data_IF_235379421709
#
_entry.id   IF_235379421709
#
_cell.length_a   1.000
_cell.length_b   1.000
_cell.length_c   1.000
_cell.angle_alpha   90.00
_cell.angle_beta   90.00
_cell.angle_gamma   90.00
#
_symmetry.space_group_name_H-M   'P 1'
#
loop_
_entity.id
_entity.type
_entity.pdbx_description
1 polymer ?
#
# COMPACT_ATOMS: atom_id res chain seq x y z
N UNK A 1 18.51 -5.32 8.24
CA UNK A 1 18.51 -3.33 7.76
C UNK A 1 16.78 -3.50 8.66
N UNK A 2 16.91 -2.09 9.13
CA UNK A 2 15.50 -1.59 10.08
C UNK A 2 14.50 -1.22 9.35
N UNK A 3 13.00 -1.39 9.13
CA UNK A 3 11.91 -0.93 8.30
C UNK A 3 11.59 0.17 9.13
N UNK A 4 11.74 2.05 8.54
CA UNK A 4 11.49 2.71 9.13
C UNK A 4 10.21 3.39 8.40
N UNK A 5 10.38 3.47 7.38
CA UNK A 5 9.52 3.99 6.36
C UNK A 5 8.87 3.42 5.15
N UNK A 6 7.69 3.38 4.05
CA UNK A 6 7.36 2.72 3.53
C UNK A 6 8.64 2.32 2.06
N UNK A 7 9.31 2.91 1.83
CA UNK A 7 10.10 3.30 1.12
C UNK A 7 11.54 1.88 1.03
N UNK A 8 11.60 1.78 2.35
CA UNK A 8 12.04 0.55 2.45
C UNK A 8 11.87 -0.99 2.16
N UNK A 9 10.32 -0.84 1.87
CA UNK A 9 10.08 -2.59 1.44
C UNK A 9 10.25 -2.36 -0.01
N UNK A 10 10.93 -3.45 -0.32
CA UNK A 10 11.15 -4.17 -1.10
C UNK A 10 9.92 -4.09 -2.35
N UNK A 11 8.51 -4.78 -1.63
CA UNK A 11 7.34 -4.90 -2.40
C UNK A 11 7.01 -3.08 -3.01
N UNK A 12 6.97 -1.89 -2.07
CA UNK A 12 6.91 -0.46 -2.87
C UNK A 12 7.47 -0.29 -3.70
N UNK A 13 9.19 -0.60 -3.73
CA UNK A 13 10.26 -0.37 -4.88
C UNK A 13 9.55 -1.12 -6.13
N UNK A 14 9.01 -2.08 -6.09
CA UNK A 14 8.81 -2.85 -7.17
C UNK A 14 7.13 -2.58 -7.57
N UNK A 15 6.59 -2.20 -6.89
CA UNK A 15 5.19 -1.06 -7.51
C UNK A 15 5.40 -0.20 -8.24
N UNK A 16 6.74 0.94 -7.58
CA UNK A 16 6.89 1.93 -8.05
C UNK A 16 7.68 1.58 -9.55
N UNK A 17 8.36 0.59 -9.60
CA UNK A 17 9.02 0.42 -10.88
C UNK A 17 7.77 -0.59 -11.99
N UNK A 18 6.82 -1.07 -11.32
CA UNK A 18 5.76 -1.20 -12.62
C UNK A 18 4.96 -0.14 -13.05
N UNK A 19 4.59 0.69 -11.55
CA UNK A 19 3.59 2.21 -12.37
C UNK A 19 4.62 2.69 -13.27
N UNK A 20 5.78 3.16 -13.15
CA UNK A 20 6.48 3.67 -14.08
C UNK A 20 6.79 3.28 -15.40
N UNK A 21 6.68 1.81 -15.59
CA UNK A 21 6.59 1.03 -16.84
C UNK A 21 5.28 1.16 -17.16
N UNK A 22 4.48 1.04 -17.08
CA UNK A 22 2.57 1.19 -17.11
C UNK A 22 2.86 3.27 -17.54
N UNK A 23 2.79 3.15 -16.82
CA UNK A 23 2.95 5.06 -17.49
C UNK A 23 3.88 5.25 -19.25
N UNK A 24 5.27 4.57 -19.29
CA UNK A 24 5.74 4.23 -20.26
C UNK A 24 4.74 3.67 -21.29
N UNK A 25 4.35 2.51 -21.13
CA UNK A 25 3.28 1.81 -22.18
C UNK A 25 2.44 2.87 -22.80
N UNK A 26 1.63 3.34 -21.61
CA UNK A 26 0.36 4.10 -22.07
C UNK A 26 0.55 5.45 -22.84
N UNK A 27 2.09 5.91 -22.74
CA UNK A 27 2.44 7.55 -23.29
C UNK A 27 2.47 6.91 -24.89
N UNK A 28 2.41 5.44 -25.19
CA UNK A 28 2.81 5.28 -26.65
C UNK A 28 1.61 5.62 -27.58
N UNK A 29 1.57 6.12 -28.69
CA UNK A 29 0.74 7.09 -29.37
C UNK A 29 -0.47 6.03 -29.66
N UNK A 30 -0.78 4.80 -29.92
CA UNK A 30 -1.82 4.19 -30.08
C UNK A 30 -2.79 3.68 -28.76
N UNK A 31 -1.98 3.59 -27.71
CA UNK A 31 -2.36 3.55 -26.41
C UNK A 31 -3.25 5.11 -25.87
N UNK A 32 -2.24 5.63 -25.82
CA UNK A 32 -2.35 7.08 -25.36
C UNK A 32 -3.67 7.59 -25.94
N UNK A 33 -4.28 7.19 -26.95
CA UNK A 33 -5.49 7.92 -27.72
C UNK A 33 -6.97 6.99 -26.75
N UNK A 34 -6.66 6.07 -26.22
CA UNK A 34 -7.55 4.80 -25.44
C UNK A 34 -7.40 5.73 -24.10
N UNK A 35 -8.20 6.83 -23.69
CA UNK A 35 -8.17 7.45 -22.17
C UNK A 35 -8.72 6.53 -21.32
N UNK A 36 -9.72 5.43 -21.61
CA UNK A 36 -10.76 4.90 -20.77
C UNK A 36 -9.87 3.67 -20.08
N UNK A 37 -9.01 2.71 -21.39
CA UNK A 37 -7.92 1.85 -20.79
C UNK A 37 -7.05 2.49 -20.29
N UNK A 38 -5.85 3.27 -20.57
CA UNK A 38 -4.94 4.34 -20.27
C UNK A 38 -4.91 5.03 -18.96
N UNK A 39 -6.30 5.02 -18.90
CA UNK A 39 -6.36 5.49 -17.20
C UNK A 39 -6.48 4.26 -15.85
N UNK A 40 -7.81 3.56 -16.53
CA UNK A 40 -7.78 2.54 -15.85
C UNK A 40 -6.57 1.74 -15.76
N UNK A 41 -5.57 1.40 -16.22
CA UNK A 41 -4.85 0.47 -15.76
C UNK A 41 -3.59 1.33 -15.27
N UNK A 42 -2.91 2.84 -15.28
CA UNK A 42 -2.36 4.08 -14.58
C UNK A 42 -3.03 4.05 -13.39
N UNK A 43 -4.16 3.92 -12.74
CA UNK A 43 -4.85 3.67 -11.66
C UNK A 43 -4.74 2.63 -11.04
N UNK A 44 -4.87 1.32 -11.70
CA UNK A 44 -4.62 0.22 -11.44
C UNK A 44 -2.84 -0.36 -10.71
N UNK A 45 -2.21 0.23 -11.47
CA UNK A 45 -0.95 0.11 -11.16
C UNK A 45 -0.68 1.32 -10.15
N UNK A 46 -0.71 2.63 -9.84
CA UNK A 46 -0.89 3.76 -8.78
C UNK A 46 -1.25 3.28 -7.63
N UNK A 47 -2.63 2.09 -7.76
CA UNK A 47 -3.14 1.87 -6.70
C UNK A 47 -2.47 0.76 -5.79
N UNK A 48 -1.73 -0.30 -6.42
CA UNK A 48 -0.18 -1.03 -5.45
C UNK A 48 0.23 -0.63 -5.01
N UNK A 49 1.33 0.48 -5.64
CA UNK A 49 2.57 1.39 -4.46
C UNK A 49 1.32 2.34 -3.84
N UNK A 50 0.64 2.78 -3.68
CA UNK A 50 -0.63 3.51 -2.96
C UNK A 50 -0.91 2.33 -1.40
N UNK A 51 -1.45 1.32 -1.68
CA UNK A 51 -1.78 0.88 -0.73
C UNK A 51 -0.92 0.33 -0.47
N UNK A 52 0.40 -0.03 -0.75
CA UNK A 52 1.13 -0.57 0.41
C UNK A 52 1.81 0.86 1.16
N UNK A 53 1.86 1.92 1.07
CA UNK A 53 2.01 2.87 1.75
C UNK A 53 0.72 3.42 2.73
N UNK A 54 -0.11 3.30 2.35
CA UNK A 54 -1.53 3.47 3.10
C UNK A 54 -1.11 2.41 4.49
N UNK A 55 -0.80 1.51 4.02
CA UNK A 55 -0.65 0.05 4.64
C UNK A 55 0.15 0.16 6.04
N UNK A 56 1.23 0.48 5.22
CA UNK A 56 2.47 0.72 6.32
C UNK A 56 2.07 1.98 7.77
N UNK A 57 1.42 3.06 6.79
CA UNK A 57 1.21 4.32 8.01
C UNK A 57 0.27 4.34 8.92
N UNK A 58 -0.54 2.67 8.62
CA UNK A 58 -1.79 2.52 9.53
C UNK A 58 -1.44 1.83 10.87
N UNK A 59 0.11 1.95 11.26
CA UNK A 59 0.48 1.75 12.50
C UNK A 59 0.14 0.53 13.03
N UNK A 60 -0.53 -0.61 12.16
CA UNK A 60 -1.01 -2.06 12.96
C UNK A 60 -0.64 -3.15 11.56
N UNK A 61 -0.29 -4.16 12.32
CA UNK A 61 0.57 -5.76 11.30
C UNK A 61 -0.89 -5.75 10.12
N UNK A 62 -2.31 -6.10 11.47
CA UNK A 62 -3.39 -6.59 10.48
C UNK A 62 -4.49 -5.56 9.80
N UNK A 63 -4.22 -3.68 10.02
CA UNK A 63 -4.14 -3.08 8.90
C UNK A 63 -3.74 -3.28 7.87
N UNK A 64 -1.92 -3.67 8.08
CA UNK A 64 -0.75 -3.56 6.24
C UNK A 64 -1.72 -4.89 5.96
N UNK A 65 -1.82 -5.75 6.53
CA UNK A 65 -2.46 -7.18 5.80
C UNK A 65 -3.42 -6.45 4.86
N UNK A 66 -4.23 -6.49 5.33
CA UNK A 66 -5.40 -5.84 4.29
C UNK A 66 -5.18 -4.87 3.52
N UNK A 67 -4.66 -3.82 3.70
CA UNK A 67 -4.01 -3.12 2.44
C UNK A 67 -3.21 -3.51 1.45
N UNK A 68 -2.31 -4.73 1.96
CA UNK A 68 -1.41 -5.04 1.09
C UNK A 68 -2.42 -6.56 0.13
N UNK A 69 -3.58 -6.76 1.02
CA UNK A 69 -4.29 -7.70 -0.04
C UNK A 69 -5.22 -7.08 -1.27
N UNK A 70 -5.06 -5.60 -0.95
CA UNK A 70 -5.64 -4.84 -1.95
C UNK A 70 -4.60 -4.32 -2.95
N UNK A 71 -3.52 -4.12 -2.82
CA UNK A 71 -2.35 -3.76 -3.39
C UNK A 71 -2.29 -5.38 -4.37
N UNK A 72 -2.49 -6.21 -3.91
CA UNK A 72 -2.28 -7.76 -4.89
C UNK A 72 -3.28 -7.58 -5.48
N UNK A 73 -4.50 -7.19 -5.24
CA UNK A 73 -5.65 -6.92 -6.11
C UNK A 73 -5.52 -6.61 -7.47
N UNK A 74 -4.82 -5.06 -7.41
CA UNK A 74 -4.77 -3.99 -8.16
C UNK A 74 -3.93 -4.45 -9.04
N UNK A 75 -2.53 -5.12 -8.51
CA UNK A 75 -1.59 -5.57 -9.43
C UNK A 75 -2.18 -6.97 -10.65
N UNK A 76 -3.02 -7.49 -10.02
CA UNK A 76 -4.04 -8.57 -10.55
C UNK A 76 -4.87 -8.42 -11.64
N UNK A 77 -5.31 -6.84 -11.61
CA UNK A 77 -6.28 -5.71 -12.34
C UNK A 77 -5.00 -5.18 -13.46
N UNK A 78 -3.69 -4.64 -13.73
CA UNK A 78 -2.91 -4.49 -14.14
C UNK A 78 -2.74 -5.38 -14.93
N UNK A 79 -2.45 -6.76 -14.68
CA UNK A 79 -2.31 -7.78 -15.53
C UNK A 79 -3.14 -8.24 -16.63
N UNK A 80 -4.36 -8.31 -15.69
CA UNK A 80 -5.79 -8.42 -17.29
C UNK A 80 -5.94 -7.30 -17.83
N UNK A 81 -5.73 -6.03 -17.75
CA UNK A 81 -5.68 -4.82 -18.57
C UNK A 81 -4.41 -4.73 -19.55
N UNK A 82 -3.34 -5.05 -19.40
CA UNK A 82 -2.86 -5.43 -20.13
C UNK A 82 -2.07 -6.54 -21.45
N UNK A 83 -3.43 -7.65 -21.07
CA UNK A 83 -4.17 -8.54 -22.29
C UNK A 83 -5.02 -7.90 -23.08
N UNK A 84 -6.10 -6.70 -22.69
CA UNK A 84 -6.70 -6.10 -23.53
C UNK A 84 -5.81 -5.43 -24.34
N UNK A 85 -4.70 -4.76 -23.74
CA UNK A 85 -3.79 -3.69 -24.40
C UNK A 85 -3.26 -4.42 -25.69
N UNK A 86 -2.79 -5.47 -25.33
CA UNK A 86 -2.14 -7.12 -25.86
C UNK A 86 -3.44 -7.16 -27.60
N UNK A 87 -4.39 -7.37 -27.18
CA UNK A 87 -5.89 -7.71 -28.19
C UNK A 87 -6.48 -6.42 -28.92
N UNK A 88 -5.77 -5.04 -28.25
CA UNK A 88 -5.98 -4.16 -29.17
C UNK A 88 -4.82 -3.94 -29.85
N UNK A 89 -3.53 -4.43 -29.60
CA UNK A 89 -2.40 -4.28 -31.07
C UNK A 89 -1.58 -2.40 -30.19
N UNK A 90 -2.34 -2.28 -28.73
CA UNK A 90 -1.12 -1.06 -27.80
C UNK A 90 0.09 -1.33 -27.75
N UNK A 91 0.25 -3.04 -27.12
CA UNK A 91 1.71 -3.12 -26.88
C UNK A 91 1.64 -4.34 -27.82
N UNK A 92 3.42 -4.49 -27.59
CA UNK A 92 3.40 -6.24 -27.83
C UNK A 92 3.53 -7.15 -26.98
N UNK A 93 3.61 -8.76 -27.33
CA UNK A 93 3.81 -9.26 -27.17
C UNK A 93 5.15 -9.38 -25.75
N UNK A 94 6.03 -8.85 -26.19
CA UNK A 94 7.24 -8.55 -24.94
C UNK A 94 7.24 -7.34 -24.17
N UNK A 95 6.39 -6.46 -24.50
CA UNK A 95 6.28 -5.73 -23.33
C UNK A 95 5.27 -5.93 -22.79
N UNK A 96 4.28 -6.92 -22.81
CA UNK A 96 3.10 -7.34 -22.04
C UNK A 96 4.13 -8.61 -20.99
N UNK A 97 4.96 -9.51 -21.59
CA UNK A 97 5.56 -10.19 -21.19
C UNK A 97 6.32 -9.84 -19.61
N UNK A 98 6.99 -8.85 -20.14
CA UNK A 98 7.86 -7.81 -19.27
C UNK A 98 7.14 -7.19 -17.94
N UNK A 99 6.03 -5.94 -18.08
CA UNK A 99 5.18 -5.50 -17.47
C UNK A 99 4.31 -6.46 -16.44
N UNK A 100 4.17 -7.78 -17.16
CA UNK A 100 3.36 -9.28 -16.06
C UNK A 100 4.10 -9.36 -15.10
N UNK A 101 5.53 -9.75 -15.70
CA UNK A 101 6.46 -10.35 -14.81
C UNK A 101 6.76 -9.29 -14.04
N UNK A 102 6.56 -7.91 -13.99
CA UNK A 102 7.02 -6.89 -13.12
C UNK A 102 5.86 -6.62 -12.20
N UNK A 103 4.60 -7.17 -12.44
CA UNK A 103 3.30 -6.99 -11.44
C UNK A 103 3.62 -8.96 -10.71
N UNK A 104 4.11 -9.66 -10.72
CA UNK A 104 4.01 -10.60 -10.60
C UNK A 104 5.35 -10.94 -9.42
N UNK A 105 6.34 -10.03 -9.69
CA UNK A 105 7.53 -9.51 -8.63
C UNK A 105 6.93 -9.05 -7.77
N UNK A 106 5.86 -7.82 -7.94
CA UNK A 106 5.33 -7.31 -7.15
C UNK A 106 4.44 -7.50 -6.08
N UNK A 107 3.68 -8.81 -6.85
CA UNK A 107 2.92 -9.77 -5.85
C UNK A 107 3.65 -10.80 -5.19
N UNK A 108 4.44 -11.31 -5.56
CA UNK A 108 5.44 -12.16 -4.80
C UNK A 108 5.85 -11.50 -3.09
N UNK A 109 6.29 -10.35 -3.67
CA UNK A 109 6.95 -9.73 -2.52
C UNK A 109 6.07 -8.92 -1.28
N UNK A 110 4.64 -8.84 -1.94
CA UNK A 110 3.75 -8.29 -1.39
C UNK A 110 3.08 -9.98 0.00
N UNK A 111 3.33 -10.69 -1.09
CA UNK A 111 2.73 -12.30 -0.53
C UNK A 111 3.61 -12.72 1.25
N UNK A 112 5.23 -12.17 0.43
CA UNK A 112 6.12 -12.49 1.58
C UNK A 112 5.93 -11.97 2.59
N UNK A 113 5.90 -10.45 2.42
CA UNK A 113 4.98 -9.85 3.24
C UNK A 113 4.18 -9.50 4.21
N UNK A 114 3.30 -10.32 3.28
CA UNK A 114 1.68 -10.66 3.99
C UNK A 114 2.29 -12.16 5.34
N UNK A 115 2.81 -12.85 4.84
CA UNK A 115 3.37 -14.27 5.44
C UNK A 115 4.41 -14.11 6.48
N UNK A 116 5.16 -13.19 6.80
CA UNK A 116 5.99 -12.49 7.63
C UNK A 116 4.65 -11.65 8.71
N UNK A 117 3.90 -10.73 8.57
CA UNK A 117 2.90 -10.16 9.49
C UNK A 117 2.32 -11.19 10.37
N UNK A 118 1.67 -12.18 9.55
CA UNK A 118 0.84 -13.29 9.99
C UNK A 118 1.79 -13.73 10.92
N UNK A 119 3.34 -14.46 10.68
CA UNK A 119 4.07 -15.30 11.82
C UNK A 119 4.14 -14.41 12.81
N UNK A 120 4.45 -13.38 12.70
CA UNK A 120 4.70 -11.67 13.78
C UNK A 120 3.26 -12.31 14.98
N UNK A 121 2.02 -11.75 13.95
CA UNK A 121 0.88 -11.75 15.28
C UNK A 121 0.78 -12.68 15.62
N UNK A 122 0.52 -14.55 14.79
CA UNK A 122 0.62 -15.42 15.75
C UNK A 122 2.13 -15.91 16.91
N UNK A 123 2.65 -15.62 16.49
CA UNK A 123 3.98 -15.27 17.67
C UNK A 123 4.02 -14.35 19.24
N UNK A 124 2.69 -13.52 18.99
CA UNK A 124 2.41 -12.60 20.32
C UNK A 124 1.67 -13.63 21.40
N UNK A 125 2.03 -13.30 22.58
CA UNK A 125 1.61 -13.81 23.42
C UNK A 125 -0.07 -13.76 23.59
N UNK A 126 -0.71 -14.54 23.90
CA UNK A 126 -2.44 -13.58 23.83
C UNK A 126 -2.35 -12.82 25.07
N UNK A 127 -3.12 -11.87 25.27
CA UNK A 127 -3.13 -10.96 26.04
C UNK A 127 -4.38 -11.04 26.68
N UNK A 128 -4.97 -12.49 26.45
CA UNK A 128 -6.51 -13.12 27.13
C UNK A 128 -6.17 -14.28 28.55
N UNK A 129 -5.48 -13.72 29.18
CA UNK A 129 -4.91 -14.49 30.48
C UNK A 129 -4.43 -13.34 31.79
N UNK A 130 -4.55 -12.59 31.44
CA UNK A 130 -4.22 -11.51 33.07
C UNK A 130 -4.89 -10.13 33.32
N UNK A 131 -6.46 -10.07 33.02
CA UNK A 131 -7.13 -9.30 33.59
C UNK A 131 -8.04 -9.61 34.26
N UNK A 132 -7.56 -10.83 34.96
CA UNK A 132 -8.05 -10.88 36.70
C UNK A 132 -7.01 -10.14 37.36
N UNK A 133 -7.37 -9.44 38.24
CA UNK A 133 -6.31 -8.79 39.16
C UNK A 133 -5.34 -8.07 38.70
N UNK A 134 -6.10 -6.12 38.76
CA UNK A 134 -5.75 -4.93 39.26
C UNK A 134 -6.49 -4.31 39.56
N UNK A 135 -7.45 -3.98 40.48
CA UNK A 135 -8.00 -3.10 40.83
C UNK A 135 -7.52 -1.37 40.92
N UNK A 136 -7.90 -1.06 39.96
CA UNK A 136 -7.70 0.50 39.76
C UNK A 136 -7.67 1.32 41.02
N UNK A 137 -6.89 2.11 41.62
CA UNK A 137 -7.38 3.47 41.77
C UNK A 137 -6.94 4.81 40.60
N UNK A 138 -7.90 5.72 40.50
CA UNK A 138 -7.65 6.97 39.60
C UNK A 138 -6.32 7.68 39.19
N UNK A 139 -6.02 7.94 38.18
CA UNK A 139 -5.83 9.69 37.15
C UNK A 139 -6.41 9.90 36.65
N UNK A 140 -7.45 10.75 37.49
CA UNK A 140 -7.96 12.19 36.61
C UNK A 140 -6.75 13.13 36.53
N UNK A 141 -6.97 14.10 36.21
CA UNK A 141 -5.91 15.18 35.89
C UNK A 141 -4.74 15.52 35.12
N UNK A 142 -5.02 15.40 33.73
CA UNK A 142 -3.76 17.16 33.19
C UNK A 142 -4.52 17.12 31.82
N UNK A 143 -5.49 17.88 31.43
CA UNK A 143 -5.23 18.82 30.35
C UNK A 143 -6.34 19.54 30.61
N UNK A 144 -6.65 21.33 30.34
CA UNK A 144 -6.97 22.35 29.88
C UNK A 144 -7.81 23.33 31.24
N UNK A 145 -7.58 24.28 31.56
CA UNK A 145 -7.50 25.46 29.97
C UNK A 145 -7.17 26.99 30.85
N UNK A 146 -7.08 27.64 29.85
CA UNK A 146 -6.78 29.31 29.82
C UNK A 146 -5.80 29.68 30.19
N UNK A 147 -5.75 30.97 29.70
CA UNK A 147 -5.64 31.76 28.59
C UNK A 147 -5.83 33.09 29.53
N UNK A 148 -5.01 33.78 28.78
CA UNK A 148 -4.45 34.99 28.62
C UNK A 148 -5.54 36.18 29.71
N UNK A 149 -4.87 36.93 30.30
CA UNK A 149 -5.13 38.09 31.59
C UNK A 149 -4.55 39.26 31.04
N UNK A 150 -5.32 40.61 31.01
CA UNK A 150 -4.89 41.73 30.81
C UNK A 150 -4.22 42.09 31.85
N UNK A 151 -3.24 43.09 31.57
CA UNK A 151 -3.05 44.56 32.24
C UNK A 151 -3.53 45.65 31.85
N UNK A 152 -3.57 46.50 33.11
CA UNK A 152 -4.93 48.00 33.14
C UNK A 152 -4.60 49.34 32.48
N UNK A 153 -5.30 49.32 32.06
CA UNK A 153 -5.43 51.15 32.18
C UNK A 153 -5.77 51.68 33.23
N UNK A 154 -4.90 52.70 33.83
CA UNK A 154 -4.99 53.67 35.10
C UNK A 154 -3.96 53.50 36.39
#
# INVERSE_FOLDING_TARGET
MKIERFEDLESWKKARELANLIYDLTDQEKFARDFRLRDQIRDAAGSVMHNIAEGFDSGSDRALIRFLKIARRSASEVQSELYLALDRKYITAEQLRKAYDKATEAKRLINGLIAYLRRSLASQPSRTADESVVKSPDRKAANRTMGWHDQPTT
#
